data_IF_040816687497
#
_entry.id   IF_040816687497
#
_cell.length_a   1.000
_cell.length_b   1.000
_cell.length_c   1.000
_cell.angle_alpha   90.00
_cell.angle_beta   90.00
_cell.angle_gamma   90.00
#
_symmetry.space_group_name_H-M   'P 1'
#
loop_
_entity.id
_entity.type
_entity.pdbx_description
1 polymer ?
#
# COMPACT_ATOMS: atom_id res chain seq x y z
N UNK A 1 11.05 -13.34 -9.13
CA UNK A 1 10.05 -12.79 -8.93
C UNK A 1 9.08 -13.38 -10.43
N UNK A 2 7.99 -13.72 -10.06
CA UNK A 2 7.56 -14.53 -11.26
C UNK A 2 6.41 -13.63 -12.17
N UNK A 3 6.67 -13.79 -13.27
CA UNK A 3 5.38 -12.92 -13.94
C UNK A 3 3.99 -13.21 -13.84
N UNK A 4 3.24 -12.41 -13.70
CA UNK A 4 1.61 -12.98 -13.22
C UNK A 4 0.52 -11.95 -14.00
N UNK A 5 1.21 -11.13 -14.74
CA UNK A 5 0.43 -10.39 -15.66
C UNK A 5 1.25 -10.12 -16.95
N UNK A 6 0.74 -10.36 -17.79
CA UNK A 6 0.99 -9.67 -19.05
C UNK A 6 0.65 -8.50 -19.93
N UNK A 7 1.24 -7.45 -20.03
CA UNK A 7 0.36 -6.28 -20.11
C UNK A 7 1.17 -5.56 -21.56
N UNK A 8 0.27 -5.77 -22.58
CA UNK A 8 1.37 -5.14 -24.14
C UNK A 8 2.41 -5.03 -24.33
N UNK A 9 3.38 -6.43 -24.14
CA UNK A 9 4.04 -6.90 -24.38
C UNK A 9 5.68 -6.84 -23.06
N UNK A 10 4.66 -6.31 -21.75
CA UNK A 10 5.82 -6.21 -20.91
C UNK A 10 4.85 -7.17 -20.05
N UNK A 11 6.10 -8.02 -19.55
CA UNK A 11 5.47 -9.03 -18.26
C UNK A 11 5.67 -8.50 -16.76
N UNK A 12 5.17 -8.44 -15.85
CA UNK A 12 4.41 -7.41 -14.54
C UNK A 12 5.18 -8.87 -13.50
N UNK A 13 5.90 -8.72 -12.92
CA UNK A 13 6.53 -9.98 -11.98
C UNK A 13 6.02 -9.09 -10.15
N UNK A 14 5.37 -10.37 -9.76
CA UNK A 14 5.21 -10.57 -8.36
C UNK A 14 6.46 -11.53 -7.69
N UNK A 15 6.69 -10.75 -6.08
CA UNK A 15 8.04 -11.68 -5.59
C UNK A 15 7.33 -13.02 -5.53
N UNK A 16 8.51 -13.85 -5.41
CA UNK A 16 8.24 -15.25 -4.95
C UNK A 16 7.57 -15.46 -3.90
N UNK A 17 7.92 -15.51 -3.00
CA UNK A 17 7.12 -15.16 -1.49
C UNK A 17 5.33 -15.55 -1.52
N UNK A 18 4.83 -14.35 -2.26
CA UNK A 18 3.51 -13.75 -2.32
C UNK A 18 2.86 -14.90 -3.29
N UNK A 19 3.55 -15.91 -4.39
CA UNK A 19 2.98 -16.88 -5.42
C UNK A 19 1.93 -17.75 -4.84
N UNK A 20 2.91 -18.92 -3.76
CA UNK A 20 1.99 -19.76 -3.09
C UNK A 20 0.84 -19.75 -2.42
N UNK A 21 0.30 -18.58 -1.93
CA UNK A 21 -1.04 -17.74 -0.90
C UNK A 21 -1.94 -16.80 -2.21
N UNK A 22 -1.39 -16.67 -3.87
CA UNK A 22 -2.01 -16.18 -4.54
C UNK A 22 -2.32 -16.79 -5.82
N UNK A 23 -1.42 -18.02 -5.91
CA UNK A 23 -1.73 -18.98 -7.25
C UNK A 23 -3.06 -18.87 -7.66
N UNK A 24 -4.17 -19.88 -6.64
CA UNK A 24 -5.15 -20.03 -7.00
C UNK A 24 -5.82 -18.99 -7.00
N UNK A 25 -5.83 -17.70 -6.59
CA UNK A 25 -6.27 -15.79 -7.08
C UNK A 25 -6.26 -15.55 -8.21
N UNK A 26 -4.64 -15.63 -8.98
CA UNK A 26 -4.56 -15.52 -10.30
C UNK A 26 -4.96 -16.08 -11.18
N UNK A 27 -5.76 -17.47 -11.16
CA UNK A 27 -6.36 -18.49 -12.27
C UNK A 27 -7.66 -18.03 -12.05
N UNK A 28 -8.19 -17.19 -11.28
CA UNK A 28 -9.71 -17.20 -11.58
C UNK A 28 -10.56 -16.47 -12.07
N UNK A 29 -11.41 -16.38 -13.07
CA UNK A 29 -11.98 -16.09 -14.15
C UNK A 29 -12.06 -14.40 -14.09
N UNK A 30 -11.98 -13.78 -12.80
CA UNK A 30 -12.42 -12.26 -12.77
C UNK A 30 -10.81 -11.68 -12.82
N UNK A 31 -9.59 -12.34 -12.75
CA UNK A 31 -8.17 -12.12 -12.74
C UNK A 31 -8.14 -12.07 -14.07
N UNK A 32 -8.57 -13.10 -15.16
CA UNK A 32 -8.55 -13.12 -16.50
C UNK A 32 -8.95 -11.52 -16.83
N UNK A 33 -10.21 -11.58 -16.72
CA UNK A 33 -11.11 -10.12 -17.60
C UNK A 33 -10.34 -9.43 -17.13
N UNK A 34 -9.48 -9.20 -15.47
CA UNK A 34 -8.84 -7.45 -14.95
C UNK A 34 -7.67 -7.79 -15.68
N UNK A 35 -6.68 -8.69 -16.25
CA UNK A 35 -5.83 -8.36 -17.64
C UNK A 35 -6.13 -8.16 -18.96
N UNK A 36 -7.25 -8.34 -19.21
CA UNK A 36 -7.82 -8.01 -20.49
C UNK A 36 -7.72 -6.43 -20.64
N UNK A 37 -8.41 -6.17 -19.65
CA UNK A 37 -9.17 -4.76 -19.29
C UNK A 37 -8.04 -3.94 -19.10
N UNK A 38 -6.80 -4.03 -18.26
CA UNK A 38 -5.44 -3.58 -18.09
C UNK A 38 -4.77 -3.21 -19.71
N UNK A 39 -4.96 -4.44 -20.31
CA UNK A 39 -3.95 -4.39 -22.07
C UNK A 39 -4.98 -3.06 -22.45
N UNK A 40 -6.26 -2.86 -22.95
CA UNK A 40 -7.02 -2.09 -23.06
C UNK A 40 -6.56 -0.89 -22.66
N UNK A 41 -6.50 -0.80 -21.27
CA UNK A 41 -5.97 0.61 -21.02
C UNK A 41 -4.81 1.23 -20.87
N UNK A 42 -3.70 0.23 -20.59
CA UNK A 42 -2.71 0.78 -21.45
C UNK A 42 -2.06 0.85 -22.22
N UNK A 43 -3.14 0.41 -23.35
CA UNK A 43 -2.93 0.56 -25.23
C UNK A 43 -3.59 2.30 -25.43
N UNK A 44 -4.67 2.13 -24.89
CA UNK A 44 -5.32 3.67 -25.07
C UNK A 44 -4.95 4.44 -24.54
N UNK A 45 -4.78 4.47 -23.24
CA UNK A 45 -4.95 5.88 -21.91
C UNK A 45 -3.23 5.69 -21.55
N UNK A 46 -3.28 6.97 -21.22
CA UNK A 46 -1.89 6.83 -20.21
C UNK A 46 -2.37 6.76 -18.78
N UNK A 47 -1.69 5.56 -18.20
CA UNK A 47 -1.83 4.50 -16.88
C UNK A 47 -0.96 4.46 -15.90
N UNK A 48 -1.36 4.93 -14.62
CA UNK A 48 -0.09 4.89 -13.58
C UNK A 48 -0.29 3.93 -12.69
N UNK A 49 0.50 3.29 -11.76
CA UNK A 49 2.34 3.91 -12.04
C UNK A 49 2.25 2.59 -13.26
N UNK A 50 3.51 3.15 -13.64
CA UNK A 50 4.15 2.70 -15.09
C UNK A 50 4.06 0.71 -14.87
N UNK A 51 3.70 -0.14 -15.98
CA UNK A 51 3.89 -1.50 -15.64
C UNK A 51 4.70 -2.30 -14.80
N UNK A 52 5.98 -1.75 -14.80
CA UNK A 52 6.81 -2.40 -13.97
C UNK A 52 6.60 -2.53 -12.71
N UNK A 53 5.65 -1.09 -12.31
CA UNK A 53 6.00 -0.70 -11.19
C UNK A 53 4.52 -1.16 -10.14
N UNK A 54 3.56 -1.90 -10.65
CA UNK A 54 2.43 -2.25 -10.83
C UNK A 54 2.24 -3.08 -9.03
N UNK A 55 3.24 -4.04 -9.14
CA UNK A 55 3.79 -4.69 -7.74
C UNK A 55 4.66 -4.46 -6.73
N UNK A 56 4.96 -3.23 -6.68
CA UNK A 56 5.62 -2.73 -6.52
C UNK A 56 5.73 -2.60 -4.44
N UNK A 57 4.83 -2.78 -4.02
CA UNK A 57 4.83 -2.90 -2.70
C UNK A 57 4.42 -3.97 -2.51
N UNK A 58 4.58 -5.48 -3.17
CA UNK A 58 4.80 -6.66 -2.83
C UNK A 58 6.66 -7.04 -3.13
N UNK A 59 7.20 -6.31 -4.18
CA UNK A 59 8.11 -6.82 -4.31
C UNK A 59 9.73 -5.86 -3.64
N UNK A 60 9.13 -5.02 -2.50
CA UNK A 60 10.03 -4.52 -1.59
C UNK A 60 9.85 -4.99 -0.07
N UNK A 61 8.08 -5.49 0.10
CA UNK A 61 7.98 -6.02 1.07
C UNK A 61 7.43 -7.87 0.73
N UNK A 62 8.31 -8.47 0.90
CA UNK A 62 8.09 -10.13 0.98
C UNK A 62 6.73 -10.40 1.85
N UNK A 63 6.10 -11.85 1.45
CA UNK A 63 4.87 -12.28 2.35
C UNK A 63 5.36 -12.60 3.69
N UNK A 64 6.58 -12.96 3.76
CA UNK A 64 7.06 -13.71 5.37
C UNK A 64 7.35 -12.46 5.82
N UNK A 65 7.63 -11.55 5.54
CA UNK A 65 8.63 -10.17 6.02
C UNK A 65 7.40 -8.95 6.50
N UNK A 66 5.92 -9.30 6.34
CA UNK A 66 5.03 -8.59 6.38
C UNK A 66 4.77 -8.23 7.99
N UNK A 67 5.31 -6.91 8.55
CA UNK A 67 4.66 -6.70 10.10
C UNK A 67 3.44 -5.34 10.08
N UNK A 68 3.30 -4.98 9.12
CA UNK A 68 2.12 -3.69 9.01
C UNK A 68 1.90 -3.52 7.48
N UNK A 69 0.35 -3.38 7.58
CA UNK A 69 -0.21 -3.10 6.24
C UNK A 69 -1.17 -1.56 6.60
N UNK A 70 -0.36 -0.57 5.25
CA UNK A 70 -0.87 0.63 5.27
C UNK A 70 -1.81 0.53 3.89
N UNK A 71 -3.13 0.76 3.94
CA UNK A 71 -4.25 0.76 2.78
C UNK A 71 -4.47 1.66 2.72
N UNK A 72 -3.98 2.53 1.00
CA UNK A 72 -4.31 3.09 0.19
C UNK A 72 -5.76 2.83 -0.70
N UNK A 73 -6.04 4.31 -1.17
CA UNK A 73 -7.21 3.10 -2.00
C UNK A 73 -7.01 3.23 -3.35
N UNK A 74 -6.65 4.33 -4.45
CA UNK A 74 -5.75 4.25 -5.94
C UNK A 74 -4.71 5.14 -6.00
N UNK A 75 -3.40 4.71 -6.78
CA UNK A 75 -2.29 5.32 -7.28
C UNK A 75 -2.81 6.99 -7.21
N UNK A 76 -1.80 7.53 -7.38
CA UNK A 76 -1.65 9.24 -7.63
C UNK A 76 -2.08 9.15 -9.31
N UNK A 77 -2.91 10.12 -9.52
CA UNK A 77 -3.48 9.86 -10.95
C UNK A 77 -2.34 11.58 -11.51
N UNK A 78 -1.62 11.68 -11.52
CA UNK A 78 -0.74 12.77 -11.93
C UNK A 78 0.18 12.33 -12.24
N UNK A 79 1.18 12.94 -12.89
CA UNK A 79 2.37 12.22 -14.04
C UNK A 79 3.51 11.98 -12.78
N UNK A 80 4.20 11.31 -13.06
CA UNK A 80 5.54 11.07 -11.55
C UNK A 80 5.35 10.97 -10.67
N UNK A 81 3.94 10.47 -9.92
CA UNK A 81 4.06 10.62 -8.87
C UNK A 81 3.22 9.30 -8.13
N UNK A 82 2.75 8.27 -8.98
CA UNK A 82 2.66 6.99 -8.67
C UNK A 82 4.05 5.45 -8.74
N UNK A 83 4.24 5.40 -7.69
CA UNK A 83 5.61 4.38 -7.78
C UNK A 83 5.15 2.94 -7.48
N UNK A 84 4.09 2.64 -6.84
CA UNK A 84 2.85 1.37 -6.98
C UNK A 84 3.36 1.00 -5.80
N UNK A 85 3.78 2.26 -4.60
CA UNK A 85 3.39 2.14 -3.00
C UNK A 85 2.56 3.21 -3.21
N UNK A 86 1.32 2.73 -2.03
CA UNK A 86 0.41 3.58 -1.01
C UNK A 86 0.97 4.96 -0.23
N UNK A 87 0.61 5.88 -1.07
CA UNK A 87 0.83 7.64 -0.24
C UNK A 87 2.40 7.56 -1.01
N UNK A 88 2.87 7.33 -1.04
CA UNK A 88 4.45 7.39 -1.64
C UNK A 88 4.68 7.92 -3.14
N UNK A 89 5.47 9.21 -3.26
CA UNK A 89 5.69 9.27 -4.25
C UNK A 89 7.56 9.35 -4.48
N UNK A 90 8.03 9.36 -5.74
CA UNK A 90 9.22 9.41 -5.96
C UNK A 90 9.94 10.77 -5.34
N UNK A 91 11.27 10.59 -5.24
CA UNK A 91 12.18 11.25 -4.98
C UNK A 91 12.04 12.81 -5.88
N UNK A 92 12.28 14.38 -4.81
CA UNK A 92 12.38 15.27 -5.99
C UNK A 92 10.53 15.66 -5.99
N UNK A 93 9.74 14.78 -6.06
CA UNK A 93 8.24 15.11 -6.08
C UNK A 93 7.75 15.85 -5.04
N UNK A 94 6.95 17.09 -5.39
CA UNK A 94 6.48 17.64 -4.36
C UNK A 94 5.07 16.87 -3.40
N UNK A 95 5.59 16.86 -2.45
CA UNK A 95 4.55 15.77 -0.87
C UNK A 95 3.13 16.15 -1.56
N UNK A 96 2.08 15.07 -1.47
CA UNK A 96 1.08 15.25 -1.87
C UNK A 96 0.45 15.54 -0.47
N UNK A 97 -1.27 16.46 -0.33
CA UNK A 97 -1.83 16.22 0.79
C UNK A 97 -1.75 15.19 1.92
N UNK A 98 -2.26 14.16 1.20
CA UNK A 98 -2.45 13.04 2.25
C UNK A 98 -1.39 11.98 2.77
N UNK A 99 0.35 12.71 2.54
CA UNK A 99 1.89 12.35 2.51
C UNK A 99 1.78 13.45 3.83
N UNK A 100 1.95 14.41 3.51
CA UNK A 100 2.03 15.75 4.13
C UNK A 100 1.51 15.67 5.60
N UNK A 101 0.34 14.90 5.55
CA UNK A 101 -0.62 14.94 6.99
C UNK A 101 0.18 14.14 7.79
N UNK A 102 0.44 12.91 7.06
CA UNK A 102 0.73 11.56 7.33
C UNK A 102 2.21 11.83 8.13
N UNK A 103 3.10 12.61 7.66
CA UNK A 103 4.17 13.14 8.16
C UNK A 103 3.91 14.16 9.13
N UNK A 104 3.19 15.07 9.18
CA UNK A 104 2.61 15.48 10.48
C UNK A 104 2.09 15.21 11.75
N UNK A 105 1.60 13.79 11.25
CA UNK A 105 1.33 13.15 12.38
C UNK A 105 2.49 12.42 12.97
N UNK A 106 3.57 11.84 12.04
CA UNK A 106 4.35 11.08 12.97
C UNK A 106 5.60 12.20 13.33
N UNK A 107 5.68 13.70 12.98
CA UNK A 107 6.08 14.54 13.66
C UNK A 107 5.45 14.84 15.13
N UNK A 108 4.09 15.00 15.15
CA UNK A 108 3.26 15.13 16.37
C UNK A 108 3.70 13.88 17.70
N UNK A 109 3.74 12.64 16.79
CA UNK A 109 3.31 11.72 17.77
C UNK A 109 5.41 11.04 18.05
N UNK A 110 5.82 11.51 17.28
CA UNK A 110 7.54 10.98 17.92
C UNK A 110 8.39 12.23 17.92
N UNK A 111 7.77 13.08 18.06
CA UNK A 111 8.62 14.64 18.08
C UNK A 111 10.19 14.73 17.36
N UNK A 112 10.01 14.22 16.31
CA UNK A 112 10.75 14.05 14.89
C UNK A 112 10.00 14.85 13.62
N UNK A 113 10.96 15.94 13.08
CA UNK A 113 10.99 16.77 12.10
C UNK A 113 11.15 15.64 11.00
N UNK A 114 9.95 15.45 10.13
CA UNK A 114 9.81 15.04 8.73
C UNK A 114 10.44 15.63 7.25
N UNK A 115 11.57 14.86 6.85
CA UNK A 115 12.07 15.95 5.67
C UNK A 115 10.56 16.83 4.52
N UNK A 116 10.49 17.88 3.86
CA UNK A 116 9.65 18.33 3.48
C UNK A 116 10.46 17.72 2.15
N UNK A 117 11.07 17.49 1.58
CA UNK A 117 12.27 17.25 -0.31
C UNK A 117 11.77 15.82 -0.25
N UNK A 118 11.66 14.79 0.98
CA UNK A 118 11.45 12.90 0.55
C UNK A 118 10.32 12.72 0.48
N UNK A 119 9.38 12.28 -0.52
CA UNK A 119 8.47 11.32 -0.10
C UNK A 119 8.75 9.64 -0.57
N UNK A 120 9.15 9.67 -0.38
CA UNK A 120 9.55 8.14 -0.93
C UNK A 120 9.86 7.12 0.12
N UNK A 121 8.91 6.21 -0.10
CA UNK A 121 8.51 5.59 1.59
C UNK A 121 9.17 4.21 1.41
N UNK A 122 9.83 3.32 0.47
CA UNK A 122 10.54 2.84 -0.11
C UNK A 122 11.18 1.96 1.02
N UNK A 123 11.61 2.97 1.75
CA UNK A 123 12.34 2.66 3.34
C UNK A 123 11.20 1.63 4.52
N UNK A 124 10.30 2.31 4.52
CA UNK A 124 9.01 1.44 5.44
C UNK A 124 8.73 0.24 4.57
N UNK A 125 8.68 0.16 2.93
CA UNK A 125 8.42 -0.79 2.37
C UNK A 125 9.23 -1.90 2.65
N UNK A 126 10.77 -1.84 2.61
CA UNK A 126 12.08 -2.66 3.01
C UNK A 126 11.93 -3.71 4.37
N UNK A 127 11.41 -2.65 5.51
CA UNK A 127 10.96 -2.96 7.13
C UNK A 127 10.00 -3.86 7.08
N UNK A 128 9.10 -4.40 6.24
CA UNK A 128 7.82 -4.86 6.41
C UNK A 128 6.84 -4.12 6.40
N UNK A 129 6.77 -3.16 5.96
CA UNK A 129 5.28 -2.28 5.53
C UNK A 129 5.06 -2.48 4.19
N UNK A 130 3.63 -3.77 4.18
CA UNK A 130 3.03 -3.22 3.28
C UNK A 130 1.87 -2.24 2.79
N UNK A 131 2.94 -1.45 1.76
CA UNK A 131 1.80 0.11 1.17
C UNK A 131 1.25 -0.58 0.02
N UNK A 132 -0.14 -1.24 0.34
CA UNK A 132 -0.95 -1.32 -0.73
C UNK A 132 -2.04 -0.70 -0.98
N UNK A 133 -2.35 -0.01 -1.96
CA UNK A 133 -3.70 0.40 -2.62
C UNK A 133 -4.88 -0.45 -2.89
N UNK A 134 -5.80 -0.42 -2.62
CA UNK A 134 -7.12 -1.37 -2.92
C UNK A 134 -7.46 -1.47 -4.55
N UNK A 135 -6.82 -0.83 -4.72
CA UNK A 135 -6.46 -0.95 -6.92
C UNK A 135 -5.25 -0.01 -7.19
N UNK A 136 -4.94 -0.88 -7.72
CA UNK A 136 -3.10 -1.09 -8.33
C UNK A 136 -3.13 0.08 -9.33
N UNK A 137 -3.89 0.47 -9.89
CA UNK A 137 -3.63 1.25 -11.40
C UNK A 137 -4.43 2.28 -11.71
N UNK A 138 -4.56 3.38 -12.30
CA UNK A 138 -5.19 4.48 -12.45
C UNK A 138 -5.19 5.56 -13.78
N UNK A 139 -5.91 5.78 -14.74
CA UNK A 139 -6.10 6.45 -15.81
C UNK A 139 -5.31 7.86 -15.34
N UNK A 140 -4.45 8.48 -16.20
CA UNK A 140 -3.85 9.93 -15.81
C UNK A 140 -4.99 11.03 -15.90
N UNK A 141 -5.27 11.74 -14.87
CA UNK A 141 -6.26 12.62 -14.70
C UNK A 141 -7.35 12.45 -14.05
N UNK A 142 -7.67 11.05 -13.40
CA UNK A 142 -9.01 10.45 -13.38
C UNK A 142 -8.75 9.66 -11.78
N UNK A 143 -8.93 10.26 -10.82
CA UNK A 143 -9.15 9.05 -9.81
C UNK A 143 -10.35 8.19 -9.91
N UNK A 144 -9.87 7.08 -9.38
CA UNK A 144 -10.95 6.20 -9.22
C UNK A 144 -11.02 5.13 -10.88
N UNK A 145 -10.64 5.93 -11.56
CA UNK A 145 -10.76 5.31 -13.03
C UNK A 145 -11.12 3.41 -12.94
N UNK A 146 -10.35 2.96 -12.50
CA UNK A 146 -9.89 1.56 -12.79
C UNK A 146 -10.21 0.96 -11.11
N UNK A 147 -11.57 1.83 -10.29
CA UNK A 147 -12.00 0.86 -9.51
C UNK A 147 -13.18 -0.36 -9.45
N UNK A 148 -13.41 -0.59 -11.33
CA UNK A 148 -14.40 -1.75 -11.72
C UNK A 148 -13.64 -2.52 -12.24
N UNK A 149 -12.36 -2.39 -12.33
CA UNK A 149 -11.28 -3.47 -12.92
C UNK A 149 -11.63 -4.82 -12.67
N UNK A 150 -11.47 -5.03 -11.43
CA UNK A 150 -11.52 -6.33 -10.91
C UNK A 150 -10.23 -6.04 -9.79
N UNK A 151 -9.62 -5.14 -9.77
CA UNK A 151 -8.31 -4.49 -8.38
C UNK A 151 -8.74 -5.32 -6.80
N UNK A 152 -10.12 -4.79 -6.87
CA UNK A 152 -10.81 -4.92 -5.21
C UNK A 152 -10.47 -6.37 -4.53
N UNK A 153 -11.01 -7.12 -6.06
CA UNK A 153 -11.15 -8.69 -5.81
C UNK A 153 -9.60 -9.24 -5.22
N UNK A 154 -8.97 -8.77 -5.73
CA UNK A 154 -7.34 -9.72 -5.90
C UNK A 154 -6.64 -8.76 -4.74
N UNK A 155 -7.01 -7.67 -4.08
CA UNK A 155 -6.13 -7.45 -2.81
C UNK A 155 -6.88 -7.44 -2.09
N UNK A 156 -8.31 -7.84 -2.31
CA UNK A 156 -8.83 -8.44 -0.57
C UNK A 156 -8.60 -9.79 -0.17
N UNK A 157 -8.41 -10.15 -1.59
CA UNK A 157 -7.55 -11.98 -1.38
C UNK A 157 -5.95 -11.98 -0.78
N UNK A 158 -5.42 -10.76 -1.08
CA UNK A 158 -4.11 -10.50 -0.01
C UNK A 158 -3.81 -10.29 0.84
N UNK A 159 -5.30 -9.36 1.29
CA UNK A 159 -5.75 -9.60 2.91
C UNK A 159 -6.11 -10.57 3.70
N UNK A 160 -6.73 -11.18 3.14
CA UNK A 160 -7.29 -12.77 3.54
C UNK A 160 -6.20 -13.31 3.64
N UNK A 161 -4.88 -13.76 2.70
CA UNK A 161 -3.83 -14.28 2.69
C UNK A 161 -3.14 -13.98 3.65
N UNK A 162 -2.87 -12.75 4.32
CA UNK A 162 -2.33 -12.12 4.92
C UNK A 162 -2.52 -12.92 6.55
N UNK A 163 -4.12 -12.23 6.63
CA UNK A 163 -4.41 -12.96 7.88
C UNK A 163 -4.70 -14.12 8.40
N UNK A 164 -4.41 -15.03 7.19
CA UNK A 164 -4.48 -16.13 7.24
C UNK A 164 -3.44 -17.34 7.98
N UNK A 165 -2.69 -16.46 7.27
CA UNK A 165 -0.80 -16.93 7.19
C UNK A 165 -0.28 -16.45 8.14
N UNK A 166 -0.46 -15.53 8.75
CA UNK A 166 0.73 -14.82 9.81
C UNK A 166 0.09 -14.69 10.78
N UNK A 167 -0.09 -14.06 11.56
CA UNK A 167 0.03 -13.46 13.21
C UNK A 167 0.48 -12.14 13.39
N UNK A 168 0.24 -11.56 13.79
CA UNK A 168 0.46 -10.50 14.91
C UNK A 168 0.65 -9.12 13.66
N UNK A 169 0.30 -8.95 12.33
CA UNK A 169 0.12 -7.27 12.13
C UNK A 169 -0.52 -6.79 12.36
N UNK A 170 -0.03 -5.48 11.86
CA UNK A 170 -0.51 -4.09 12.78
C UNK A 170 -1.10 -4.00 11.10
N UNK A 171 -2.54 -3.75 11.20
CA UNK A 171 -3.36 -3.29 9.82
C UNK A 171 -3.58 -1.85 10.30
N UNK A 172 -3.29 -0.70 9.56
CA UNK A 172 -3.70 0.96 9.40
C UNK A 172 -4.54 0.89 8.58
N UNK A 173 -5.95 1.41 8.93
CA UNK A 173 -6.88 1.78 8.06
C UNK A 173 -7.38 2.76 8.52
N UNK A 174 -7.12 3.70 7.22
CA UNK A 174 -7.20 5.09 7.27
C UNK A 174 -8.67 5.22 6.37
N UNK A 175 -9.57 5.82 6.76
CA UNK A 175 -11.01 6.31 6.12
C UNK A 175 -11.60 4.88 5.87
N UNK A 176 -13.10 5.10 5.29
CA UNK A 176 -14.40 4.40 5.41
C UNK A 176 -13.90 3.57 4.53
N UNK A 177 -13.21 3.83 3.33
CA UNK A 177 -12.97 2.05 2.30
C UNK A 177 -12.03 1.61 3.36
N UNK A 178 -10.83 2.12 3.82
CA UNK A 178 -9.48 0.80 3.96
C UNK A 178 -10.50 0.36 5.64
N UNK A 179 -11.59 0.96 6.17
CA UNK A 179 -12.58 0.24 7.26
C UNK A 179 -13.02 -0.84 6.99
N UNK A 180 -13.73 -0.77 5.50
CA UNK A 180 -14.32 -1.80 5.32
C UNK A 180 -14.15 -3.20 5.63
N UNK A 181 -12.43 -2.97 4.87
CA UNK A 181 -11.49 -4.25 4.86
C UNK A 181 -11.47 -5.11 6.37
N UNK A 182 -11.77 -3.99 7.57
CA UNK A 182 -11.62 -5.07 9.04
C UNK A 182 -11.98 -6.41 8.70
N UNK A 183 -13.53 -6.81 7.88
CA UNK A 183 -13.90 -8.13 7.72
C UNK A 183 -13.67 -8.93 7.48
N UNK A 184 -12.27 -8.86 6.80
CA UNK A 184 -11.12 -10.01 5.85
C UNK A 184 -10.00 -10.32 7.06
N UNK A 185 -10.20 -9.17 8.30
CA UNK A 185 -9.26 -9.15 9.12
C UNK A 185 -9.46 -10.05 10.26
N UNK A 186 -8.78 -11.62 10.55
CA UNK A 186 -8.78 -11.89 12.18
C UNK A 186 -8.57 -10.90 13.03
N UNK A 187 -9.47 -10.37 13.99
CA UNK A 187 -8.99 -9.31 15.02
C UNK A 187 -8.70 -10.14 16.29
N UNK A 188 -8.92 -11.38 16.30
CA UNK A 188 -7.76 -12.19 17.63
C UNK A 188 -6.25 -12.41 17.30
N UNK A 189 -6.03 -12.37 16.12
CA UNK A 189 -4.25 -13.03 15.76
C UNK A 189 -4.02 -11.42 15.25
N UNK A 190 -4.72 -10.28 15.45
CA UNK A 190 -3.95 -9.10 14.55
C UNK A 190 -4.22 -7.94 15.43
N UNK A 191 -3.65 -6.92 15.19
CA UNK A 191 -3.90 -5.81 15.39
C UNK A 191 -4.18 -4.67 14.59
N UNK A 192 -5.65 -4.06 14.81
CA UNK A 192 -6.74 -2.59 13.52
C UNK A 192 -6.18 -1.36 14.69
N UNK A 193 -5.78 -0.53 13.79
CA UNK A 193 -5.36 0.71 13.81
C UNK A 193 -6.51 1.44 12.90
N UNK A 194 -7.62 2.38 13.13
CA UNK A 194 -8.24 2.71 12.61
C UNK A 194 -8.09 3.84 12.74
N UNK A 195 -8.31 4.92 11.43
CA UNK A 195 -8.29 6.61 11.59
C UNK A 195 -9.22 6.80 10.65
N UNK A 196 -9.74 8.64 10.65
CA UNK A 196 -9.85 9.11 9.39
C UNK A 196 -9.17 9.10 8.33
N UNK A 197 -9.41 9.10 6.96
CA UNK A 197 -8.69 9.63 6.08
C UNK A 197 -7.56 10.73 6.21
N UNK A 198 -6.03 10.56 5.67
CA UNK A 198 -5.23 11.56 5.80
C UNK A 198 -5.75 12.85 5.16
N UNK A 199 -6.52 12.86 3.98
CA UNK A 199 -7.10 14.10 3.36
C UNK A 199 -8.82 14.42 3.56
N UNK A 200 -9.07 13.44 4.96
CA UNK A 200 -10.17 14.21 5.21
C UNK A 200 -10.22 15.20 5.27
N UNK A 201 -11.70 16.37 5.48
CA UNK A 201 -11.92 17.43 6.34
C UNK A 201 -11.33 17.95 7.37
N UNK A 202 -10.94 18.96 7.43
CA UNK A 202 -10.42 19.47 8.84
C UNK A 202 -10.75 19.05 10.68
N UNK A 203 -12.76 19.00 10.04
CA UNK A 203 -13.21 18.34 11.41
C UNK A 203 -13.19 17.13 11.78
N UNK A 204 -13.01 16.21 10.61
CA UNK A 204 -12.11 14.78 11.46
C UNK A 204 -10.49 14.66 11.43
N UNK A 205 -10.19 14.88 12.38
CA UNK A 205 -8.83 14.54 13.33
C UNK A 205 -7.91 13.16 12.52
N UNK A 206 -7.17 13.04 12.14
CA UNK A 206 -6.35 11.66 12.21
C UNK A 206 -5.99 11.50 13.08
N UNK A 207 -6.38 10.41 13.91
CA UNK A 207 -6.05 9.42 14.96
C UNK A 207 -4.64 9.87 15.50
N UNK A 208 -4.36 10.07 16.58
CA UNK A 208 -2.95 10.65 17.26
C UNK A 208 -2.42 8.96 17.56
N UNK A 209 -0.92 9.01 17.69
CA UNK A 209 -0.42 8.17 18.22
C UNK A 209 0.02 6.64 17.82
N UNK A 210 -0.55 7.03 16.23
CA UNK A 210 -0.72 5.71 15.92
C UNK A 210 0.59 5.00 15.15
N UNK A 211 1.68 5.42 15.18
CA UNK A 211 2.92 5.11 14.65
C UNK A 211 3.44 4.36 16.28
N UNK A 212 3.56 5.08 16.87
CA UNK A 212 3.66 4.65 18.62
C UNK A 212 2.61 3.54 19.06
N UNK A 213 2.03 3.71 18.82
CA UNK A 213 0.74 2.51 19.15
C UNK A 213 1.27 1.14 18.22
N UNK A 214 1.56 1.40 16.88
CA UNK A 214 2.04 0.08 15.60
C UNK A 214 3.39 -0.20 16.68
N UNK A 215 4.29 0.36 16.80
CA UNK A 215 5.76 -0.05 17.32
C UNK A 215 5.39 -0.77 18.69
N UNK A 216 4.60 0.28 19.85
CA UNK A 216 4.01 -0.86 21.24
C UNK A 216 3.90 -2.04 21.07
N UNK A 217 2.87 -2.36 20.12
CA UNK A 217 2.49 -4.15 20.08
C UNK A 217 3.43 -4.67 19.16
N UNK A 218 3.95 -4.15 17.95
CA UNK A 218 5.01 -5.03 17.27
C UNK A 218 6.55 -5.25 18.23
N UNK A 219 6.55 -4.37 19.54
CA UNK A 219 7.54 -5.08 20.58
C UNK A 219 6.92 -5.90 21.80
N UNK A 220 5.60 -5.76 21.73
CA UNK A 220 4.92 -6.55 22.79
C UNK A 220 4.92 -7.95 22.00
N UNK A 221 5.13 -8.09 20.74
CA UNK A 221 5.06 -9.47 20.48
C UNK A 221 6.45 -10.04 19.81
N UNK A 222 7.54 -9.15 20.44
CA UNK A 222 8.90 -9.49 20.25
C UNK A 222 9.35 -9.57 19.08
N UNK A 223 8.15 -8.58 18.03
CA UNK A 223 8.96 -8.69 16.71
C UNK A 223 9.76 -7.00 16.51
N UNK A 224 10.59 -6.36 16.08
CA UNK A 224 11.26 -5.27 15.35
C UNK A 224 10.16 -4.70 15.00
N UNK A 225 10.64 -3.06 15.36
CA UNK A 225 9.33 -2.21 15.24
C UNK A 225 10.29 -1.48 13.90
N UNK A 226 8.82 -0.63 13.42
CA UNK A 226 9.21 0.19 12.40
C UNK A 226 9.75 1.25 12.52
N UNK A 227 11.14 1.47 12.17
CA UNK A 227 12.04 2.93 11.97
C UNK A 227 10.72 3.81 10.48
N UNK A 228 10.17 4.77 11.26
CA UNK A 228 9.31 5.50 10.65
C UNK A 228 10.02 6.94 10.66
N UNK A 229 11.12 7.01 10.96
CA UNK A 229 11.57 8.48 10.65
C UNK A 229 12.48 8.75 8.98
N UNK A 230 12.21 9.16 8.23
CA UNK A 230 12.91 9.22 7.12
C UNK A 230 14.70 10.08 7.45
N UNK A 231 15.27 9.41 8.37
CA UNK A 231 16.04 9.81 8.86
C UNK A 231 17.43 9.83 6.80
N UNK A 232 17.71 10.74 6.57
CA UNK A 232 19.14 10.83 5.43
C UNK A 232 20.54 10.29 6.19
N UNK A 233 20.58 9.15 5.71
CA UNK A 233 21.84 8.53 6.03
C UNK A 233 23.17 9.63 6.24
N UNK A 234 23.99 10.23 7.42
CA UNK A 234 24.84 10.92 6.54
C UNK A 234 25.94 10.22 6.16
N UNK A 235 26.04 10.49 5.06
CA UNK A 235 27.00 10.23 4.36
C UNK A 235 28.12 10.76 4.90
#
# INVERSE_FOLDING_TARGET
MIPILHINGTDVSLDASWEEHLRSEIRKPYFTKLVEKLNIEYENEVCYPSKERIFNAFNLCPFNKVKVVILGQDPYYRKEQAMGLSFSVPEGIKLPPSLRKIYKEIEEDLCYSMPESSGNLTRWAEQGVLLLNTTLTVRAGAANSHKNLGWQEFTDAVIKALSEHHEHIVFMLWGNNAKKKKNLIDINRHCIIESYHPAAMPRYKFTKHQFTCCNAYLKQQGLEEIDWLMRTEKK
#
